data_IF_032645966572
#
_entry.id   IF_032645966572
#
_cell.length_a   1.000
_cell.length_b   1.000
_cell.length_c   1.000
_cell.angle_alpha   90.00
_cell.angle_beta   90.00
_cell.angle_gamma   90.00
#
_symmetry.space_group_name_H-M   'P 1'
#
loop_
_entity.id
_entity.type
_entity.pdbx_description
1 polymer ?
#
# COMPACT_ATOMS: atom_id res chain seq x y z
N UNK A 1 -6.22 -10.51 5.35
CA UNK A 1 -5.23 -8.98 6.09
C UNK A 1 -6.36 -7.82 6.32
N UNK A 2 -7.18 -7.37 5.85
CA UNK A 2 -7.94 -6.27 6.59
C UNK A 2 -8.67 -6.59 6.97
N UNK A 3 -9.54 -7.66 7.27
CA UNK A 3 -10.11 -8.22 8.30
C UNK A 3 -9.23 -8.34 9.55
N UNK A 4 -8.13 -9.10 9.58
CA UNK A 4 -7.32 -8.65 10.94
C UNK A 4 -7.12 -7.39 11.29
N UNK A 5 -7.12 -6.50 10.32
CA UNK A 5 -6.88 -5.11 10.73
C UNK A 5 -7.81 -4.77 11.52
N UNK A 6 -8.90 -4.75 10.77
CA UNK A 6 -10.23 -3.91 11.64
C UNK A 6 -10.95 -5.12 12.58
N UNK A 7 -10.11 -6.29 12.76
CA UNK A 7 -10.87 -7.38 14.27
C UNK A 7 -9.91 -6.31 15.28
N UNK A 8 -8.54 -6.33 15.36
CA UNK A 8 -7.77 -6.19 16.08
C UNK A 8 -7.30 -4.73 17.01
N UNK A 9 -7.79 -3.87 15.43
CA UNK A 9 -7.30 -2.41 15.69
C UNK A 9 -5.92 -2.00 15.20
N UNK A 10 -5.19 -3.85 14.89
CA UNK A 10 -3.30 -2.97 14.98
C UNK A 10 -3.05 -2.91 13.35
N UNK A 11 -2.25 -2.40 13.35
CA UNK A 11 -1.58 -1.90 11.74
C UNK A 11 -1.22 -2.88 11.04
N UNK A 12 -1.87 -3.35 9.72
CA UNK A 12 -1.60 -4.68 9.24
C UNK A 12 -1.88 -4.28 7.72
N UNK A 13 -0.67 -4.12 6.93
CA UNK A 13 -1.18 -4.22 5.34
C UNK A 13 -0.49 -4.95 4.56
N UNK A 14 -0.54 -5.07 2.83
CA UNK A 14 -0.07 -5.56 2.03
C UNK A 14 0.78 -4.16 1.46
N UNK A 15 2.27 -4.32 1.54
CA UNK A 15 2.74 -3.04 0.97
C UNK A 15 4.03 -3.36 -0.38
N UNK A 16 4.21 -4.79 -0.31
CA UNK A 16 3.99 -5.07 -1.92
C UNK A 16 3.46 -6.29 -2.43
N UNK A 17 3.35 -5.52 -3.35
CA UNK A 17 2.68 -6.77 -4.55
C UNK A 17 3.51 -7.15 -5.33
N UNK A 18 4.16 -7.95 -5.77
CA UNK A 18 5.24 -8.69 -6.59
C UNK A 18 5.08 -9.86 -7.68
N UNK A 19 4.66 -10.61 -7.08
CA UNK A 19 3.75 -11.56 -8.11
C UNK A 19 2.07 -12.30 -7.74
N UNK A 20 1.32 -12.34 -8.58
CA UNK A 20 0.34 -12.76 -8.24
C UNK A 20 0.18 -13.94 -7.68
N UNK A 21 -0.51 -14.12 -6.66
CA UNK A 21 -0.67 -16.05 -6.01
C UNK A 21 0.49 -16.44 -5.47
N UNK A 22 1.80 -15.48 -5.27
CA UNK A 22 2.94 -16.21 -4.74
C UNK A 22 4.32 -15.36 -4.30
N UNK A 23 4.03 -14.29 -4.26
CA UNK A 23 4.80 -13.02 -3.63
C UNK A 23 4.18 -11.87 -3.15
N UNK A 24 3.52 -11.91 -1.96
CA UNK A 24 3.26 -10.58 -1.18
C UNK A 24 4.14 -10.31 -0.04
N UNK A 25 4.47 -8.90 0.14
CA UNK A 25 4.73 -8.92 1.20
C UNK A 25 3.86 -7.85 2.33
N UNK A 26 3.62 -8.62 3.65
CA UNK A 26 2.73 -7.88 4.99
C UNK A 26 3.64 -7.09 5.74
N UNK A 27 2.84 -5.94 6.14
CA UNK A 27 3.97 -5.09 7.45
C UNK A 27 3.10 -4.21 8.10
N UNK A 28 3.09 -3.90 9.69
CA UNK A 28 2.75 -3.82 10.34
C UNK A 28 3.36 -4.00 11.82
N UNK A 29 2.35 -4.30 13.02
CA UNK A 29 2.65 -4.23 14.08
C UNK A 29 3.49 -6.18 14.61
N UNK A 30 4.27 -6.35 14.90
CA UNK A 30 4.79 -7.76 15.44
C UNK A 30 3.54 -8.50 15.51
N UNK A 31 2.24 -7.80 16.49
CA UNK A 31 1.11 -8.79 16.77
C UNK A 31 0.48 -9.23 15.37
N UNK A 32 0.13 -8.06 15.07
CA UNK A 32 -0.24 -8.32 13.91
C UNK A 32 -0.04 -9.09 12.67
N UNK A 33 1.30 -9.28 12.76
CA UNK A 33 2.31 -10.09 11.83
C UNK A 33 2.02 -11.62 11.76
N UNK A 34 2.09 -11.96 13.46
CA UNK A 34 2.26 -12.93 13.83
C UNK A 34 1.09 -13.63 14.20
N UNK A 35 -0.26 -13.24 14.33
CA UNK A 35 -1.48 -13.26 14.09
C UNK A 35 -1.83 -13.76 12.74
N UNK A 36 -1.39 -12.95 11.96
CA UNK A 36 -1.70 -13.23 10.22
C UNK A 36 -1.14 -14.99 9.68
N UNK A 37 0.56 -14.88 10.41
CA UNK A 37 1.21 -16.06 10.55
C UNK A 37 0.16 -17.62 11.04
N UNK A 38 -0.38 -17.13 12.26
CA UNK A 38 -1.14 -18.22 13.03
C UNK A 38 -2.63 -18.51 12.04
N UNK A 39 -3.60 -17.35 11.91
CA UNK A 39 -4.59 -16.98 10.57
C UNK A 39 -4.21 -18.39 9.10
N UNK A 40 -3.06 -17.70 8.46
CA UNK A 40 -2.75 -19.16 7.78
C UNK A 40 -2.34 -19.82 7.55
N UNK A 41 -1.74 -20.45 8.71
CA UNK A 41 -1.08 -21.89 9.44
C UNK A 41 -2.76 -22.42 9.54
N UNK A 42 -3.23 -21.97 10.45
CA UNK A 42 -4.81 -22.60 11.04
C UNK A 42 -5.79 -23.26 9.24
N UNK A 43 -5.73 -21.95 8.76
CA UNK A 43 -6.49 -22.16 7.03
C UNK A 43 -5.68 -23.19 6.72
N UNK A 44 -4.83 -23.09 6.57
CA UNK A 44 -4.00 -24.37 5.75
C UNK A 44 -4.28 -25.66 6.45
N UNK A 45 -3.96 -25.77 7.74
CA UNK A 45 -4.22 -27.08 8.45
C UNK A 45 -5.30 -27.87 8.42
N UNK A 46 -6.34 -26.63 9.12
CA UNK A 46 -7.54 -27.52 8.28
C UNK A 46 -8.46 -27.56 7.22
N UNK A 47 -7.47 -27.16 6.18
CA UNK A 47 -7.71 -26.95 4.79
C UNK A 47 -8.93 -26.46 4.39
N UNK A 48 -9.31 -25.37 5.02
CA UNK A 48 -10.23 -24.30 4.93
C UNK A 48 -10.05 -23.49 3.17
N UNK A 49 -10.72 -23.69 2.44
CA UNK A 49 -10.99 -22.89 1.22
C UNK A 49 -12.11 -22.14 1.36
N UNK A 50 -11.51 -20.40 1.54
CA UNK A 50 -12.35 -19.48 1.70
C UNK A 50 -13.50 -19.18 0.28
N UNK A 51 -12.63 -19.76 -1.22
CA UNK A 51 -13.48 -19.24 -2.48
C UNK A 51 -14.69 -20.16 -2.30
N UNK A 52 -14.23 -21.53 -2.06
CA UNK A 52 -15.15 -22.96 -1.93
C UNK A 52 -16.44 -22.53 -1.19
N UNK A 53 -16.01 -21.90 0.30
CA UNK A 53 -17.10 -21.09 1.31
C UNK A 53 -18.07 -20.16 0.87
N UNK A 54 -16.98 -19.45 0.12
CA UNK A 54 -18.05 -18.00 -0.29
C UNK A 54 -19.09 -18.88 -1.79
N UNK A 55 -19.34 -19.72 -2.13
CA UNK A 55 -20.08 -20.47 -2.88
C UNK A 55 -21.05 -21.00 -2.27
N UNK A 56 -21.26 -21.06 -1.10
CA UNK A 56 -21.61 -22.23 -0.15
C UNK A 56 -22.28 -21.58 0.77
N UNK A 57 -21.74 -20.22 1.04
CA UNK A 57 -22.51 -19.94 2.14
C UNK A 57 -22.30 -18.31 1.94
N UNK A 58 -22.89 -16.88 2.74
CA UNK A 58 -23.51 -15.79 2.76
C UNK A 58 -22.10 -14.79 3.11
N UNK A 59 -21.74 -14.14 2.31
CA UNK A 59 -20.42 -13.26 2.85
C UNK A 59 -20.15 -12.51 4.61
N UNK A 60 -21.74 -12.32 4.81
CA UNK A 60 -21.52 -12.03 6.28
C UNK A 60 -21.27 -13.38 7.32
N UNK A 61 -21.81 -14.43 6.91
CA UNK A 61 -21.44 -15.56 7.72
C UNK A 61 -19.91 -16.19 7.37
N UNK A 62 -19.27 -16.29 6.31
CA UNK A 62 -17.96 -16.56 6.17
C UNK A 62 -16.96 -15.40 6.62
N UNK A 63 -17.51 -14.31 6.60
CA UNK A 63 -16.42 -13.14 7.71
C UNK A 63 -16.70 -13.54 9.06
N UNK A 64 -17.90 -13.75 9.83
CA UNK A 64 -18.65 -14.30 11.15
C UNK A 64 -17.26 -15.44 11.43
N UNK A 65 -17.26 -16.62 10.65
CA UNK A 65 -16.32 -17.15 11.12
C UNK A 65 -14.81 -16.84 10.50
N UNK A 66 -14.40 -16.19 9.72
CA UNK A 66 -13.03 -15.61 9.48
C UNK A 66 -13.00 -14.90 10.82
N UNK A 67 -13.71 -14.47 11.66
CA UNK A 67 -13.89 -13.02 12.38
C UNK A 67 -12.89 -14.19 13.69
N UNK A 68 -13.77 -14.99 14.54
CA UNK A 68 -14.17 -16.36 14.90
C UNK A 68 -12.39 -16.56 15.37
N UNK A 69 -11.59 -17.37 13.74
CA UNK A 69 -10.35 -17.66 13.92
C UNK A 69 -9.53 -16.78 13.82
N UNK A 70 -9.82 -15.59 13.81
CA UNK A 70 -9.06 -14.37 13.96
C UNK A 70 -8.49 -13.95 15.35
N UNK A 71 -10.10 -13.86 16.12
CA UNK A 71 -10.17 -13.73 17.93
C UNK A 71 -9.29 -14.63 18.43
N UNK A 72 -9.35 -15.80 17.85
CA UNK A 72 -8.61 -17.09 18.77
C UNK A 72 -7.37 -16.75 18.35
N UNK A 73 -6.67 -16.74 17.33
CA UNK A 73 -5.38 -16.37 17.04
C UNK A 73 -4.92 -14.93 17.57
N UNK A 74 -5.56 -13.77 17.99
CA UNK A 74 -5.42 -12.52 18.56
C UNK A 74 -4.65 -13.10 19.75
N UNK A 75 -5.80 -13.88 20.57
CA UNK A 75 -5.44 -13.92 21.71
C UNK A 75 -4.40 -15.06 22.20
N UNK A 76 -4.09 -15.93 21.39
CA UNK A 76 -3.15 -16.49 21.57
C UNK A 76 -1.54 -15.18 21.18
N UNK A 77 -1.72 -14.59 20.18
CA UNK A 77 -0.30 -13.62 20.07
C UNK A 77 -0.23 -12.77 21.45
N UNK A 78 -1.29 -12.51 21.82
CA UNK A 78 -1.27 -11.46 23.18
C UNK A 78 -0.62 -12.22 24.18
N UNK A 79 -0.90 -13.54 24.78
CA UNK A 79 -0.45 -14.27 25.41
C UNK A 79 0.73 -14.59 25.22
N UNK A 80 1.75 -14.48 24.39
CA UNK A 80 3.35 -14.50 23.68
C UNK A 80 4.06 -14.03 24.56
N UNK A 81 5.22 -14.10 25.48
CA UNK A 81 6.44 -12.89 25.94
C UNK A 81 6.48 -11.79 24.79
N UNK A 82 7.23 -10.30 25.11
CA UNK A 82 7.51 -9.28 24.50
C UNK A 82 8.92 -8.99 24.74
N UNK A 83 9.34 -8.76 23.37
CA UNK A 83 9.00 -8.40 22.43
C UNK A 83 8.89 -9.31 21.70
N UNK A 84 8.10 -9.81 20.56
CA UNK A 84 7.32 -11.18 20.02
C UNK A 84 8.81 -11.03 18.66
N UNK A 85 8.77 -12.42 19.22
CA UNK A 85 9.66 -13.14 17.92
C UNK A 85 8.89 -13.72 16.98
N UNK A 86 9.25 -13.17 15.41
CA UNK A 86 8.13 -13.65 14.70
C UNK A 86 8.59 -14.91 13.92
N UNK A 87 8.22 -16.33 14.00
CA UNK A 87 8.55 -17.22 13.48
C UNK A 87 7.94 -17.62 12.14
N UNK A 88 8.86 -18.49 11.39
CA UNK A 88 8.09 -18.83 9.73
C UNK A 88 7.17 -19.76 10.05
N UNK A 89 5.99 -19.27 9.26
CA UNK A 89 4.68 -20.01 9.29
C UNK A 89 4.58 -21.26 7.70
N UNK A 90 3.82 -22.01 7.19
CA UNK A 90 3.37 -22.41 6.08
C UNK A 90 3.41 -21.72 5.20
N UNK A 91 2.82 -20.18 5.40
CA UNK A 91 2.64 -19.60 4.05
C UNK A 91 3.82 -17.82 4.22
N UNK A 92 4.31 -17.67 5.54
CA UNK A 92 4.39 -16.69 6.06
C UNK A 92 6.22 -17.08 6.00
N UNK A 93 7.23 -15.52 5.31
CA UNK A 93 8.84 -16.00 5.95
C UNK A 93 8.79 -14.49 6.43
N UNK A 94 9.31 -14.08 7.81
CA UNK A 94 9.41 -13.20 8.11
C UNK A 94 11.09 -12.74 7.70
N UNK A 95 10.52 -11.30 7.39
CA UNK A 95 12.32 -10.80 6.99
C UNK A 95 12.63 -10.18 8.03
N UNK A 96 13.84 -10.77 8.41
CA UNK A 96 14.64 -10.95 9.34
C UNK A 96 15.35 -9.13 9.62
N UNK A 97 15.40 -8.21 10.60
CA UNK A 97 16.49 -6.84 10.20
C UNK A 97 15.79 -5.80 9.46
N UNK A 98 14.66 -6.17 9.36
CA UNK A 98 13.51 -4.85 8.78
C UNK A 98 12.54 -4.77 10.03
N UNK A 99 12.70 -3.45 10.60
CA UNK A 99 11.93 -2.92 11.67
C UNK A 99 10.96 -1.93 11.12
N UNK A 100 11.14 -1.17 10.31
CA UNK A 100 9.89 -0.52 10.49
C UNK A 100 9.18 -0.73 9.08
N UNK A 101 7.51 -0.92 8.75
CA UNK A 101 6.79 -0.70 8.15
C UNK A 101 6.86 -0.03 6.91
N UNK A 102 7.55 -0.11 6.29
CA UNK A 102 7.32 0.78 4.69
C UNK A 102 6.87 0.45 3.89
N UNK A 103 6.54 1.80 3.31
CA UNK A 103 4.86 1.85 2.17
C UNK A 103 3.99 1.79 2.58
N UNK A 104 3.71 1.11 4.22
CA UNK A 104 2.70 1.40 4.45
C UNK A 104 2.27 2.93 5.40
N UNK A 105 0.61 3.18 5.88
CA UNK A 105 -0.07 4.36 6.25
C UNK A 105 0.93 5.03 7.62
N UNK A 106 1.48 3.97 8.32
CA UNK A 106 2.13 4.52 9.84
C UNK A 106 3.25 5.58 9.52
N UNK A 107 4.21 5.46 8.14
CA UNK A 107 4.79 6.38 7.61
C UNK A 107 4.13 7.94 7.00
N UNK A 108 3.00 7.60 6.68
CA UNK A 108 2.50 9.12 5.86
C UNK A 108 2.68 10.67 6.75
N UNK A 109 2.74 10.34 8.38
CA UNK A 109 3.68 11.79 9.26
C UNK A 109 4.59 12.42 8.73
N UNK A 110 5.41 11.13 8.36
CA UNK A 110 7.20 11.58 7.89
C UNK A 110 6.52 11.97 6.57
N UNK A 111 5.97 12.20 5.54
CA UNK A 111 5.70 12.57 4.08
C UNK A 111 6.06 13.86 3.83
N UNK A 112 5.55 14.85 4.78
CA UNK A 112 5.51 16.19 4.82
C UNK A 112 7.08 16.96 4.76
N UNK A 113 7.89 16.62 5.53
CA UNK A 113 9.50 16.71 6.14
C UNK A 113 10.30 15.96 4.56
N UNK A 114 9.84 14.79 4.03
CA UNK A 114 10.75 14.09 3.30
C UNK A 114 10.50 14.74 1.95
N UNK A 115 9.13 15.43 1.91
CA UNK A 115 9.08 16.28 0.31
C UNK A 115 9.71 17.67 0.61
N UNK A 116 9.55 18.03 1.36
CA UNK A 116 10.22 19.17 1.56
C UNK A 116 11.92 19.08 1.20
N UNK A 117 12.15 18.23 2.15
CA UNK A 117 13.56 17.71 1.36
C UNK A 117 14.23 17.53 -0.10
N UNK A 118 13.01 17.23 -0.67
CA UNK A 118 13.21 16.50 -2.02
C UNK A 118 12.87 17.80 -2.78
N UNK A 119 12.07 18.57 -2.45
CA UNK A 119 12.11 20.60 -3.12
C UNK A 119 12.86 20.87 -3.37
N UNK A 120 14.17 20.55 -1.87
CA UNK A 120 15.25 21.48 -2.13
C UNK A 120 16.09 20.54 -2.58
N UNK A 121 16.33 19.32 -3.11
CA UNK A 121 17.43 18.59 -3.65
C UNK A 121 17.17 18.16 -5.38
N UNK A 122 15.97 18.24 -5.47
CA UNK A 122 16.24 18.04 -7.04
C UNK A 122 15.66 19.48 -7.63
N UNK A 123 16.67 19.92 -8.69
CA UNK A 123 16.73 21.09 -9.34
C UNK A 123 15.04 21.13 -10.25
N UNK A 124 14.58 21.61 -10.20
CA UNK A 124 13.54 22.02 -11.38
C UNK A 124 13.94 21.83 -13.20
N UNK A 125 15.14 22.71 -13.46
CA UNK A 125 15.32 22.85 -14.40
C UNK A 125 16.58 21.67 -14.69
N UNK A 126 16.89 20.51 -14.07
CA UNK A 126 17.71 19.27 -14.38
C UNK A 126 15.81 18.24 -14.75
N UNK A 127 15.05 18.20 -14.44
CA UNK A 127 13.85 18.05 -14.80
C UNK A 127 13.39 17.58 -16.64
N UNK A 128 14.08 16.95 -17.11
CA UNK A 128 13.36 16.81 -18.68
C UNK A 128 12.20 15.70 -18.92
N UNK A 129 10.87 16.34 -18.48
CA UNK A 129 9.79 15.50 -18.90
C UNK A 129 9.62 14.20 -20.10
N UNK A 130 10.08 14.41 -21.23
CA UNK A 130 10.59 13.81 -22.45
C UNK A 130 11.08 12.01 -22.05
N UNK A 131 12.15 12.15 -21.08
CA UNK A 131 12.84 11.23 -20.40
C UNK A 131 11.36 10.74 -19.37
N UNK A 132 10.61 10.92 -18.79
CA UNK A 132 9.82 10.57 -17.99
C UNK A 132 8.41 9.83 -18.48
N UNK A 133 7.68 10.69 -19.17
CA UNK A 133 6.68 10.48 -20.18
C UNK A 133 6.60 9.09 -20.96
N UNK A 134 5.67 8.24 -20.66
CA UNK A 134 5.57 6.59 -21.03
C UNK A 134 6.85 5.92 -20.74
N UNK A 135 7.86 6.62 -19.97
CA UNK A 135 8.97 5.78 -19.88
C UNK A 135 9.11 5.25 -18.70
N UNK A 136 8.58 5.81 -17.35
CA UNK A 136 8.82 5.69 -16.28
C UNK A 136 7.43 4.83 -15.45
N UNK A 137 7.83 4.01 -15.03
CA UNK A 137 6.45 3.14 -14.20
C UNK A 137 6.59 3.60 -12.83
N UNK A 138 6.27 4.60 -12.10
CA UNK A 138 5.97 4.52 -10.69
C UNK A 138 5.70 3.28 -9.62
N UNK A 139 5.89 2.83 -8.40
CA UNK A 139 5.47 2.20 -7.93
C UNK A 139 4.01 2.98 -7.22
N UNK A 140 3.21 4.03 -6.88
CA UNK A 140 2.39 4.25 -6.44
C UNK A 140 1.26 4.30 -7.42
N UNK A 141 1.29 4.34 -8.64
CA UNK A 141 0.42 4.58 -9.98
C UNK A 141 0.35 3.00 -10.71
N UNK A 142 1.30 2.14 -10.83
CA UNK A 142 1.59 1.24 -11.77
C UNK A 142 1.24 0.98 -13.19
N UNK A 143 1.23 2.50 -13.79
CA UNK A 143 1.35 2.56 -15.29
C UNK A 143 2.22 3.66 -15.44
N UNK A 144 2.54 3.62 -17.06
CA UNK A 144 3.28 4.77 -17.55
C UNK A 144 3.13 6.09 -17.06
N UNK A 145 4.30 7.11 -16.64
CA UNK A 145 4.09 8.01 -15.91
C UNK A 145 3.59 9.27 -17.02
N UNK A 146 2.49 10.03 -17.22
CA UNK A 146 1.98 11.25 -18.07
C UNK A 146 1.57 12.51 -17.09
N UNK A 147 1.61 12.99 -18.17
CA UNK A 147 1.33 14.48 -17.70
C UNK A 147 -0.43 15.02 -18.13
N UNK A 148 -0.88 13.86 -17.71
CA UNK A 148 -2.67 13.93 -18.13
C UNK A 148 -3.61 14.28 -17.32
N UNK A 149 -5.10 15.01 -16.98
CA UNK A 149 -5.38 15.46 -15.97
C UNK A 149 -5.97 14.47 -15.00
N UNK A 150 -6.29 12.98 -15.93
CA UNK A 150 -6.34 11.60 -15.50
C UNK A 150 -5.58 11.20 -14.72
N UNK A 151 -4.09 11.58 -15.34
CA UNK A 151 -3.08 10.78 -14.44
C UNK A 151 -2.96 11.41 -13.16
N UNK A 152 -3.43 12.89 -13.26
CA UNK A 152 -3.04 13.43 -11.94
C UNK A 152 -4.29 13.36 -10.94
N UNK A 153 -5.73 13.28 -11.68
CA UNK A 153 -6.93 12.55 -11.02
C UNK A 153 -6.58 11.23 -9.91
N UNK A 154 -5.75 10.38 -10.81
CA UNK A 154 -5.59 8.92 -10.47
C UNK A 154 -4.53 8.99 -9.06
N UNK A 155 -3.52 9.56 -9.07
CA UNK A 155 -2.19 10.40 -8.42
C UNK A 155 -3.22 10.49 -6.94
N UNK A 156 -4.17 11.54 -7.15
CA UNK A 156 -4.88 12.74 -6.29
C UNK A 156 -6.24 11.19 -5.90
N UNK A 157 -6.43 10.26 -5.90
CA UNK A 157 -7.24 9.41 -5.41
C UNK A 157 -6.64 8.03 -4.36
N UNK A 158 -5.56 8.07 -5.30
CA UNK A 158 -4.61 7.20 -4.40
C UNK A 158 -4.19 7.67 -3.01
N UNK A 159 -3.54 9.38 -3.10
CA UNK A 159 -2.53 9.90 -2.05
C UNK A 159 -3.65 10.85 -1.40
N UNK A 160 -4.12 11.27 -2.16
CA UNK A 160 -4.96 12.63 -1.31
C UNK A 160 -4.28 13.23 -1.37
N UNK A 161 -2.98 14.24 -1.79
CA UNK A 161 -2.38 14.85 -1.97
C UNK A 161 -2.72 15.96 -2.06
N UNK A 162 -2.90 17.88 -0.88
CA UNK A 162 -3.24 18.15 -1.43
C UNK A 162 -2.67 19.45 -2.26
N UNK A 163 -1.41 19.53 -3.16
CA UNK A 163 -0.84 19.80 -3.86
C UNK A 163 -1.37 19.37 -5.56
N UNK A 164 -1.56 17.91 -5.48
CA UNK A 164 -2.17 17.77 -6.92
C UNK A 164 -3.70 17.89 -6.88
N UNK A 165 -4.17 18.37 -5.48
CA UNK A 165 -5.56 18.55 -5.71
C UNK A 165 -6.05 20.13 -5.99
N UNK A 166 -4.61 21.32 -5.70
CA UNK A 166 -4.47 22.09 -6.07
C UNK A 166 -4.39 22.48 -7.31
N UNK A 167 -4.17 21.35 -8.00
CA UNK A 167 -3.22 21.69 -9.32
C UNK A 167 -4.56 21.63 -10.53
N UNK A 168 -5.32 20.19 -10.15
CA UNK A 168 -6.34 19.35 -10.50
C UNK A 168 -7.53 21.06 -10.73
N UNK A 169 -7.53 21.43 -9.25
CA UNK A 169 -8.48 22.83 -9.31
C UNK A 169 -8.73 23.84 -10.29
N UNK A 170 -7.21 23.70 -10.67
CA UNK A 170 -6.41 24.87 -11.72
C UNK A 170 -5.74 24.58 -12.86
N UNK A 171 -6.17 23.17 -12.85
CA UNK A 171 -5.39 22.70 -14.52
C UNK A 171 -5.59 23.90 -15.12
N UNK A 172 -6.97 24.46 -16.02
CA UNK A 172 -6.50 25.44 -16.92
C UNK A 172 -5.16 26.46 -17.28
N UNK A 173 -5.02 26.60 -15.71
CA UNK A 173 -3.59 27.72 -16.08
C UNK A 173 -2.89 26.91 -16.21
N UNK A 174 -2.46 25.58 -15.91
CA UNK A 174 -1.02 25.12 -16.51
C UNK A 174 -1.16 24.34 -18.08
N UNK A 175 -2.04 24.38 -18.59
CA UNK A 175 -2.35 23.78 -20.08
C UNK A 175 -1.98 24.71 -20.68
N UNK A 176 -2.54 26.37 -20.60
CA UNK A 176 -2.42 27.71 -21.28
C UNK A 176 -0.87 27.89 -21.54
N UNK A 177 -0.40 27.94 -20.84
CA UNK A 177 0.92 28.58 -20.24
C UNK A 177 2.21 27.32 -21.29
N UNK A 178 1.81 26.30 -21.72
CA UNK A 178 2.58 25.34 -22.78
C UNK A 178 2.24 26.29 -24.20
N UNK A 179 1.30 26.64 -24.28
CA UNK A 179 0.57 26.83 -25.18
C UNK A 179 1.22 28.34 -26.12
N UNK A 180 1.63 29.15 -25.62
CA UNK A 180 2.61 30.55 -26.05
C UNK A 180 3.49 30.49 -25.72
N UNK A 181 4.74 29.69 -26.66
CA UNK A 181 5.83 29.89 -27.18
C UNK A 181 5.62 30.58 -28.52
N UNK A 182 6.01 32.03 -28.72
CA UNK A 182 5.63 32.36 -29.84
C UNK A 182 6.65 31.65 -30.52
N UNK A 183 6.10 31.36 -31.94
CA UNK A 183 7.17 31.25 -33.07
C UNK A 183 8.33 32.51 -33.36
N UNK A 184 9.44 32.03 -33.64
CA UNK A 184 10.39 32.69 -33.50
C UNK A 184 10.67 33.07 -35.59
N UNK A 185 9.45 33.91 -35.79
CA UNK A 185 9.22 34.30 -37.29
C UNK A 185 10.72 34.74 -37.85
N UNK A 186 11.22 33.89 -39.07
CA UNK A 186 12.51 34.41 -39.51
C UNK A 186 12.65 35.53 -40.25
#
# INVERSE_FOLDING_TARGET
VENIAETTSWLLEIVNYNIANMQYVAAGDLRALDCLANVLNYLKVQKIDIQALMQTMSLEDVKGHLVEIIKGCAEQTEAKPKPLDLQRGFATIPLKGIDVPFHSTFLRSGVKPFRSFLLKKINKTSIDPSKLVGKYIPNVTARPFELTKEYFEDVYRLTNSPKIGNILANWESYVNDDGNKPESTE
#
